data_IF_208861255705
#
_entry.id   IF_208861255705
#
_cell.length_a   1.000
_cell.length_b   1.000
_cell.length_c   1.000
_cell.angle_alpha   90.00
_cell.angle_beta   90.00
_cell.angle_gamma   90.00
#
_symmetry.space_group_name_H-M   'P 1'
#
loop_
_entity.id
_entity.type
_entity.pdbx_description
1 polymer ?
#
# COMPACT_ATOMS: atom_id res chain seq x y z
N UNK A 1 7.47 -18.89 -11.19
CA UNK A 1 7.71 -17.51 -10.38
C UNK A 1 7.38 -18.15 -8.86
N UNK A 2 8.11 -17.88 -8.21
CA UNK A 2 7.93 -18.39 -6.95
C UNK A 2 6.96 -17.53 -6.20
N UNK A 3 5.71 -18.20 -5.80
CA UNK A 3 4.91 -17.31 -4.91
C UNK A 3 4.97 -16.35 -3.60
N UNK A 4 6.84 -17.09 -3.22
CA UNK A 4 7.13 -16.50 -2.05
C UNK A 4 7.99 -15.13 -2.49
N UNK A 5 8.42 -14.99 -3.17
CA UNK A 5 8.80 -13.98 -4.36
C UNK A 5 8.08 -12.75 -4.29
N UNK A 6 7.03 -13.08 -4.87
CA UNK A 6 5.30 -12.55 -5.20
C UNK A 6 5.22 -11.33 -3.63
N UNK A 7 4.90 -12.50 -2.67
CA UNK A 7 4.24 -12.36 -1.43
C UNK A 7 5.53 -11.07 -0.38
N UNK A 8 7.10 -11.13 -0.63
CA UNK A 8 7.75 -10.36 -0.11
C UNK A 8 7.28 -9.37 -0.64
N UNK A 9 7.59 -8.96 -2.28
CA UNK A 9 7.80 -7.80 -2.56
C UNK A 9 6.47 -7.08 -2.23
N UNK A 10 5.08 -7.58 -2.01
CA UNK A 10 4.14 -7.06 -2.10
C UNK A 10 3.88 -6.56 -0.11
N UNK A 11 4.68 -7.32 0.67
CA UNK A 11 4.72 -7.16 2.19
C UNK A 11 5.68 -5.86 2.07
N UNK A 12 6.90 -5.73 1.40
CA UNK A 12 7.64 -4.77 1.22
C UNK A 12 7.19 -3.26 0.63
N UNK A 13 5.89 -3.50 0.16
CA UNK A 13 5.17 -2.18 -0.27
C UNK A 13 4.07 -2.23 0.92
N UNK A 14 3.54 -2.66 1.48
CA UNK A 14 2.71 -2.31 2.64
C UNK A 14 4.02 -1.95 3.56
N UNK A 15 4.56 -2.30 3.76
CA UNK A 15 5.34 -1.63 4.89
C UNK A 15 6.11 0.63 4.10
N UNK A 16 6.56 0.30 3.24
CA UNK A 16 6.68 1.20 2.54
C UNK A 16 5.62 2.22 2.39
N UNK A 17 4.41 1.80 2.30
CA UNK A 17 2.88 2.46 2.56
C UNK A 17 2.96 2.91 3.86
N UNK A 18 3.48 1.85 5.39
CA UNK A 18 2.88 2.43 6.60
C UNK A 18 4.12 3.65 7.15
N UNK A 19 5.36 3.76 5.99
CA UNK A 19 5.90 4.26 6.49
C UNK A 19 5.91 5.55 6.11
N UNK A 20 5.70 5.64 5.05
CA UNK A 20 4.80 7.33 4.46
C UNK A 20 3.85 7.83 5.09
N UNK A 21 3.03 6.94 5.30
CA UNK A 21 1.89 7.27 6.08
C UNK A 21 2.19 7.77 7.27
N UNK A 22 2.96 7.08 8.59
CA UNK A 22 3.73 7.77 9.12
C UNK A 22 4.60 8.74 9.34
N UNK A 23 5.06 9.18 8.24
CA UNK A 23 5.83 10.70 7.91
C UNK A 23 4.90 11.49 7.78
N UNK A 24 3.80 11.54 6.59
CA UNK A 24 2.86 12.23 6.46
C UNK A 24 2.16 12.98 8.08
N UNK A 25 1.76 12.22 8.30
CA UNK A 25 0.98 12.44 9.69
C UNK A 25 1.77 12.85 10.90
N UNK A 26 3.10 12.31 11.17
CA UNK A 26 4.20 13.03 12.02
C UNK A 26 4.74 14.44 11.28
N UNK A 27 4.59 14.55 10.09
CA UNK A 27 5.18 15.84 9.82
C UNK A 27 3.56 16.82 9.91
N UNK A 28 2.41 16.50 9.72
CA UNK A 28 1.65 17.21 10.01
C UNK A 28 0.90 18.05 11.08
N UNK A 29 1.66 16.52 11.94
CA UNK A 29 1.75 17.17 13.74
C UNK A 29 2.69 18.26 13.99
N UNK A 30 3.86 17.80 13.49
CA UNK A 30 5.11 18.76 13.61
C UNK A 30 5.16 19.84 13.16
N UNK A 31 4.42 19.99 11.94
CA UNK A 31 4.75 21.48 11.32
C UNK A 31 3.89 22.33 11.67
N UNK A 32 2.53 21.78 12.14
CA UNK A 32 1.69 22.60 12.55
C UNK A 32 1.21 22.86 14.31
N UNK A 33 1.76 24.30 14.81
CA UNK A 33 1.84 24.54 15.73
C UNK A 33 0.82 24.63 16.59
N UNK A 34 0.99 23.82 17.94
CA UNK A 34 -0.38 23.92 18.54
C UNK A 34 -1.70 24.86 19.12
N UNK A 35 -0.33 26.35 18.96
CA UNK A 35 -1.23 27.39 19.59
C UNK A 35 -2.41 28.07 18.42
N UNK A 36 -2.43 27.24 17.02
CA UNK A 36 -3.45 27.70 16.16
C UNK A 36 -4.51 26.56 16.56
N UNK A 37 -5.73 27.70 16.91
CA UNK A 37 -6.99 27.04 17.20
C UNK A 37 -7.86 27.47 16.40
N UNK A 38 -8.62 26.58 15.79
CA UNK A 38 -10.29 27.37 14.94
C UNK A 38 -11.15 26.30 15.58
N UNK A 39 -12.26 27.62 15.57
CA UNK A 39 -13.43 26.97 16.56
C UNK A 39 -13.34 26.39 17.61
N UNK A 40 -12.04 26.71 18.76
CA UNK A 40 -12.16 26.16 19.99
C UNK A 40 -11.59 24.71 19.79
N UNK A 41 -11.09 24.32 19.08
CA UNK A 41 -10.50 23.15 18.54
C UNK A 41 -8.74 23.52 18.10
N UNK A 42 -8.09 22.23 18.53
CA UNK A 42 -7.32 22.48 17.52
C UNK A 42 -6.55 21.93 16.08
N UNK A 43 -6.03 23.51 15.46
CA UNK A 43 -6.02 23.24 14.42
C UNK A 43 -5.11 21.68 13.28
N UNK A 44 -4.50 21.22 14.40
CA UNK A 44 -3.42 20.08 13.52
C UNK A 44 -4.52 18.88 14.14
N UNK A 45 -5.79 19.05 14.60
CA UNK A 45 -6.28 17.71 15.17
C UNK A 45 -7.34 17.82 13.60
N UNK A 46 -8.24 19.18 13.47
CA UNK A 46 -8.50 19.06 11.97
C UNK A 46 -8.19 18.74 10.70
N UNK A 47 -6.48 19.25 10.82
CA UNK A 47 -6.29 19.02 9.53
C UNK A 47 -5.87 17.31 10.07
N UNK A 48 -5.56 16.98 10.83
CA UNK A 48 -5.55 15.38 10.59
C UNK A 48 -6.26 14.72 10.68
N UNK A 49 -7.33 15.10 10.86
CA UNK A 49 -8.68 14.59 10.15
C UNK A 49 -8.88 14.89 8.76
N UNK A 50 -8.10 15.34 7.77
CA UNK A 50 -8.45 16.01 6.58
C UNK A 50 -7.03 15.17 5.88
N UNK A 51 -6.48 14.85 6.73
CA UNK A 51 -4.67 14.24 5.73
C UNK A 51 -5.16 13.15 6.12
N UNK A 52 -5.72 12.23 7.15
CA UNK A 52 -6.09 10.84 6.91
C UNK A 52 -6.73 10.35 5.98
N UNK A 53 -8.06 11.13 5.98
CA UNK A 53 -8.74 10.23 4.40
C UNK A 53 -8.03 10.74 2.84
N UNK A 54 -7.16 11.81 2.80
CA UNK A 54 -6.74 12.22 1.60
C UNK A 54 -5.01 11.34 2.00
N UNK A 55 -4.63 10.95 2.80
CA UNK A 55 -3.52 10.14 2.51
C UNK A 55 -4.03 8.58 2.41
N UNK A 56 -5.04 7.88 3.01
CA UNK A 56 -5.53 6.68 2.64
C UNK A 56 -5.91 5.96 1.09
N UNK A 57 -6.80 7.64 0.75
CA UNK A 57 -6.38 7.86 -0.78
C UNK A 57 -5.59 7.94 -1.55
N UNK A 58 -4.21 8.26 -1.88
CA UNK A 58 -3.15 8.38 -2.13
C UNK A 58 -2.73 6.78 -1.94
N UNK A 59 -2.40 6.34 -0.89
CA UNK A 59 -1.68 4.91 -0.40
C UNK A 59 -3.18 3.96 -0.89
N UNK A 60 -4.05 3.96 -1.63
CA UNK A 60 -4.92 3.05 -1.60
C UNK A 60 -4.46 3.54 -3.16
N UNK A 61 -4.30 4.62 -3.74
CA UNK A 61 -3.94 4.91 -5.70
C UNK A 61 -2.15 4.63 -5.71
N UNK A 62 -1.67 4.29 -5.00
CA UNK A 62 -0.21 3.94 -5.18
C UNK A 62 -0.57 2.31 -4.84
N UNK A 63 -1.09 1.56 -4.33
CA UNK A 63 -1.40 0.28 -4.05
C UNK A 63 -1.75 -0.14 -5.42
N UNK A 64 -2.96 0.39 -5.51
CA UNK A 64 -3.44 0.19 -7.34
C UNK A 64 -2.67 0.16 -8.28
N UNK A 65 -1.98 1.50 -8.55
CA UNK A 65 -1.07 1.38 -9.78
C UNK A 65 0.21 0.72 -9.53
N UNK A 66 0.43 -0.26 -8.40
CA UNK A 66 1.48 -1.09 -8.44
C UNK A 66 1.10 -2.89 -8.46
N UNK A 67 -0.30 -2.65 -7.54
CA UNK A 67 -1.16 -4.22 -7.92
C UNK A 67 -1.51 -4.54 -9.36
N UNK A 68 -1.78 -3.36 -9.98
CA UNK A 68 -1.99 -3.40 -11.60
C UNK A 68 -1.05 -3.22 -12.41
N UNK A 69 0.53 -3.66 -11.78
CA UNK A 69 1.51 -3.84 -12.73
C UNK A 69 1.15 -5.70 -13.12
N UNK A 70 0.70 -5.86 -13.99
CA UNK A 70 0.37 -7.33 -14.46
C UNK A 70 1.36 -8.65 -13.95
N UNK A 71 0.42 -9.00 -12.91
CA UNK A 71 1.02 -10.37 -12.51
C UNK A 71 0.76 -10.92 -14.23
N UNK A 72 1.08 -11.66 -14.74
CA UNK A 72 1.17 -12.82 -16.06
C UNK A 72 0.41 -13.82 -15.24
N UNK A 73 -0.82 -13.96 -15.09
CA UNK A 73 -1.44 -15.09 -14.98
C UNK A 73 -0.96 -15.94 -15.85
N UNK A 74 -0.35 -16.07 -16.70
CA UNK A 74 0.41 -17.45 -17.45
C UNK A 74 1.31 -18.08 -15.98
N UNK A 75 0.51 -18.81 -15.31
CA UNK A 75 1.43 -20.00 -15.19
C UNK A 75 0.76 -21.01 -15.76
N UNK A 76 1.25 -21.26 -17.41
CA UNK A 76 0.97 -22.07 -18.11
C UNK A 76 1.83 -23.09 -17.01
N UNK A 77 1.37 -24.55 -16.68
CA UNK A 77 2.02 -25.54 -16.12
C UNK A 77 2.25 -26.54 -17.62
N UNK A 78 2.99 -25.97 -18.12
CA UNK A 78 3.82 -27.05 -19.16
C UNK A 78 4.94 -28.31 -18.27
N UNK A 79 4.32 -29.00 -17.38
CA UNK A 79 4.43 -30.42 -17.71
C UNK A 79 3.73 -31.37 -17.80
N UNK A 80 3.63 -31.57 -18.94
CA UNK A 80 4.61 -32.11 -20.14
C UNK A 80 4.54 -33.67 -19.29
N UNK A 81 3.49 -34.95 -19.72
CA UNK A 81 3.69 -35.54 -20.52
C UNK A 81 2.42 -36.65 -20.04
N UNK A 82 1.33 -36.61 -21.28
CA UNK A 82 1.08 -38.41 -21.55
C UNK A 82 1.64 -39.06 -22.37
N UNK A 83 2.01 -40.39 -21.59
CA UNK A 83 2.80 -41.13 -22.20
C UNK A 83 2.21 -42.34 -21.16
N UNK A 84 2.19 -43.69 -21.89
CA UNK A 84 1.28 -45.12 -21.69
C UNK A 84 0.12 -45.23 -20.22
N UNK A 85 -1.06 -45.34 -21.24
CA UNK A 85 -1.13 -46.83 -22.02
C UNK A 85 -0.11 -48.27 -21.75
N UNK A 86 -0.10 -48.94 -21.13
CA UNK A 86 0.13 -50.38 -21.22
C UNK A 86 -0.97 -51.26 -20.43
N UNK A 87 -1.35 -51.48 -21.00
CA UNK A 87 -2.05 -53.04 -19.95
C UNK A 87 -2.57 -53.30 -18.71
#
# INVERSE_FOLDING_TARGET
>A
MNRFALARREAAFCLLLTLFYFFAWYGTAYFIPPQLELWGLPLWFLLSCMVMPLLFILLCALMVNRLFVEIPLDTHSPSGKESSHES
#
